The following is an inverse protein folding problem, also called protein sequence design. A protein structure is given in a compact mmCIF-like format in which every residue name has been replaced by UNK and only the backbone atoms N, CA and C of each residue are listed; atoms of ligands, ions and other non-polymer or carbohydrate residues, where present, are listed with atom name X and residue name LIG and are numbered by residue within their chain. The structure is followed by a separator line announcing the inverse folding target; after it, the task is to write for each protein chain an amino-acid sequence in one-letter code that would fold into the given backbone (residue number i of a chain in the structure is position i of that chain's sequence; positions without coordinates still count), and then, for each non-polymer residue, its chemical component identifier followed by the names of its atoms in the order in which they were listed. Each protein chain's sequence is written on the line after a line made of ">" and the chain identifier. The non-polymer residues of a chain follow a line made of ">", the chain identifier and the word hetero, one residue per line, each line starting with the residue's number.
data_IF_775971437355
#
_entry.id   IF_775971437355
#
_cell.length_a   1.000
_cell.length_b   1.000
_cell.length_c   1.000
_cell.angle_alpha   90.00
_cell.angle_beta   90.00
_cell.angle_gamma   90.00
#
_symmetry.space_group_name_H-M   'P 1'
#
loop_
_entity.id
_entity.type
_entity.pdbx_description
1 polymer ?
#
# COMPACT_ATOMS: atom_id res chain seq x y z
N UNK A 1 4.18 -34.84 17.24
CA UNK A 1 4.17 -33.29 16.42
C UNK A 1 2.52 -33.33 16.20
N UNK A 2 2.52 -32.06 16.73
CA UNK A 2 1.00 -31.46 15.91
C UNK A 2 0.55 -31.01 14.42
N UNK A 3 0.27 -31.38 13.54
CA UNK A 3 0.33 -30.94 12.19
C UNK A 3 0.19 -29.78 12.46
N UNK A 4 0.60 -29.04 11.73
CA UNK A 4 0.58 -27.34 11.27
C UNK A 4 -0.53 -27.55 10.14
N UNK A 5 -1.65 -27.16 10.51
CA UNK A 5 -3.09 -26.85 9.86
C UNK A 5 -2.18 -25.53 8.85
N UNK A 6 -2.11 -25.78 7.66
CA UNK A 6 -1.91 -24.76 7.19
C UNK A 6 -3.12 -23.89 6.37
N UNK A 7 -3.21 -22.96 7.47
CA UNK A 7 -4.50 -21.56 7.17
C UNK A 7 -3.95 -21.06 5.82
N UNK A 8 -5.28 -21.03 4.99
CA UNK A 8 -5.47 -20.24 3.80
C UNK A 8 -4.92 -18.91 3.78
N UNK A 9 -3.44 -18.26 3.53
CA UNK A 9 -2.64 -17.19 3.53
C UNK A 9 -4.03 -15.61 3.29
N UNK A 10 -5.49 -16.35 2.01
CA UNK A 10 -6.03 -15.30 2.00
C UNK A 10 -7.04 -15.15 3.25
N UNK A 11 -7.33 -15.64 4.40
CA UNK A 11 -8.36 -16.17 5.27
C UNK A 11 -8.72 -14.68 5.89
N UNK A 12 -7.39 -13.93 6.23
CA UNK A 12 -7.73 -12.46 6.94
C UNK A 12 -8.44 -11.37 5.89
N UNK A 13 -8.27 -11.63 4.71
CA UNK A 13 -8.79 -10.55 3.89
C UNK A 13 -10.04 -11.58 2.92
N UNK A 14 -10.57 -12.43 2.79
CA UNK A 14 -10.95 -13.39 1.64
C UNK A 14 -12.34 -12.96 1.71
N UNK A 15 -13.46 -12.07 2.44
CA UNK A 15 -14.31 -11.10 2.13
C UNK A 15 -14.04 -9.84 1.38
N UNK A 16 -12.94 -9.53 0.92
CA UNK A 16 -12.42 -8.38 0.19
C UNK A 16 -12.31 -9.16 -0.97
N UNK A 17 -11.56 -9.90 -0.88
CA UNK A 17 -10.71 -10.75 -2.07
C UNK A 17 -12.11 -11.46 -3.05
N UNK A 18 -13.14 -11.89 -2.46
CA UNK A 18 -14.25 -11.89 -3.33
C UNK A 18 -15.17 -11.36 -3.26
N UNK A 19 -15.59 -10.02 -3.12
CA UNK A 19 -16.14 -9.06 -3.49
C UNK A 19 -16.19 -8.81 -4.73
N UNK A 20 -16.87 -8.08 -5.86
CA UNK A 20 -16.91 -7.70 -6.92
C UNK A 20 -15.84 -7.24 -7.35
N UNK A 21 -15.83 -6.15 -6.44
CA UNK A 21 -14.66 -4.78 -6.37
C UNK A 21 -13.82 -4.71 -5.25
N UNK A 22 -12.92 -6.11 -5.49
CA UNK A 22 -11.79 -5.73 -4.57
C UNK A 22 -10.91 -4.58 -3.24
N UNK A 23 -10.57 -3.92 -4.74
CA UNK A 23 -10.31 -2.19 -4.17
C UNK A 23 -10.78 -1.66 -3.78
N UNK A 24 -12.33 -1.30 -4.31
CA UNK A 24 -13.71 -0.52 -3.89
C UNK A 24 -13.95 -0.76 -2.24
N UNK A 25 -13.87 -2.16 -2.78
CA UNK A 25 -14.06 -2.58 -0.48
C UNK A 25 -12.99 -2.32 0.40
N UNK A 26 -11.77 -2.63 0.15
CA UNK A 26 -10.62 -2.22 1.12
C UNK A 26 -10.52 -1.13 1.30
N UNK A 27 -11.00 0.19 -0.23
CA UNK A 27 -10.74 1.31 0.34
C UNK A 27 -11.73 1.83 1.86
N UNK A 28 -12.92 1.53 2.08
CA UNK A 28 -13.73 1.41 2.98
C UNK A 28 -12.93 1.92 4.57
N UNK A 29 -11.63 1.26 4.40
CA UNK A 29 -10.85 1.31 5.33
C UNK A 29 -10.28 2.92 5.60
N UNK A 30 -9.85 3.17 4.35
CA UNK A 30 -8.86 4.75 4.47
C UNK A 30 -10.41 5.43 4.64
N UNK A 31 -11.80 5.53 3.78
CA UNK A 31 -12.68 6.30 4.26
C UNK A 31 -13.46 6.22 5.90
N UNK A 32 -12.91 5.12 6.75
CA UNK A 32 -13.47 5.19 7.26
C UNK A 32 -11.95 5.86 8.42
N UNK A 33 -10.60 5.32 8.64
CA UNK A 33 -9.66 6.49 8.60
C UNK A 33 -10.12 8.08 8.74
N UNK A 34 -10.55 8.54 7.90
CA UNK A 34 -10.90 10.31 7.56
C UNK A 34 -11.86 10.14 8.11
N UNK A 35 -13.32 9.62 8.55
CA UNK A 35 -14.54 9.72 8.71
C UNK A 35 -14.03 9.95 10.43
N UNK A 36 -13.07 8.85 10.59
CA UNK A 36 -12.59 9.13 12.24
C UNK A 36 -11.29 10.05 12.57
N UNK A 37 -11.07 10.70 11.67
CA UNK A 37 -9.87 11.44 11.51
C UNK A 37 -10.23 12.36 13.30
N UNK A 38 -8.73 12.18 14.21
CA UNK A 38 -8.91 12.85 15.18
C UNK A 38 -8.30 14.50 14.99
N UNK A 39 -9.32 15.06 16.07
CA UNK A 39 -8.96 16.91 15.79
C UNK A 39 -6.99 16.89 16.38
N UNK A 40 -6.74 17.47 15.30
CA UNK A 40 -5.01 17.66 15.50
C UNK A 40 -4.83 18.41 16.13
N UNK A 41 -6.09 19.80 16.66
CA UNK A 41 -5.65 20.19 17.80
C UNK A 41 -5.70 19.97 18.95
N UNK A 42 -6.65 19.11 19.31
CA UNK A 42 -6.89 18.72 20.41
C UNK A 42 -6.11 17.53 20.43
N UNK A 43 -6.02 16.55 19.95
CA UNK A 43 -5.40 15.61 19.87
C UNK A 43 -4.24 15.08 18.47
N UNK A 44 -3.08 16.09 18.56
CA UNK A 44 -1.62 16.18 17.48
C UNK A 44 -1.38 15.06 17.27
N UNK A 45 -1.48 14.22 18.08
CA UNK A 45 -0.20 12.73 18.63
C UNK A 45 -1.28 11.88 17.77
N UNK A 46 -2.54 11.80 17.74
CA UNK A 46 -3.46 10.82 17.37
C UNK A 46 -3.94 11.33 16.01
N UNK A 47 -3.66 12.37 16.01
CA UNK A 47 -4.32 12.62 14.40
C UNK A 47 -3.11 12.23 13.48
N UNK A 48 -1.53 12.74 14.04
CA UNK A 48 -0.02 11.85 13.03
C UNK A 48 -0.80 10.73 13.04
N UNK A 49 -0.22 10.10 13.67
CA UNK A 49 -1.00 8.47 13.69
C UNK A 49 -2.17 8.04 12.94
N UNK A 50 -3.04 8.73 13.02
CA UNK A 50 -4.11 7.93 11.48
C UNK A 50 -4.34 8.85 10.39
N UNK A 51 -3.18 10.23 10.08
CA UNK A 51 -2.64 10.07 8.98
C UNK A 51 -1.40 9.13 8.13
N UNK A 52 -1.10 9.08 9.15
CA UNK A 52 0.49 7.74 9.08
C UNK A 52 -0.26 6.88 9.00
N UNK A 53 -1.72 6.15 9.11
CA UNK A 53 -2.34 4.96 8.85
C UNK A 53 -2.86 5.04 7.50
N UNK A 54 -3.37 6.20 7.20
CA UNK A 54 -4.29 6.48 5.90
C UNK A 54 -3.30 6.42 4.74
N UNK A 55 -2.33 7.27 4.63
CA UNK A 55 -1.11 7.17 4.08
C UNK A 55 -0.28 5.60 4.12
N UNK A 56 -0.18 5.09 5.05
CA UNK A 56 0.64 3.70 4.59
C UNK A 56 -0.60 2.63 3.71
N UNK A 57 -1.97 2.72 4.09
CA UNK A 57 -2.81 1.89 3.16
C UNK A 57 -2.82 2.49 1.98
N UNK A 58 -3.04 4.15 1.45
CA UNK A 58 -3.43 4.60 -0.13
C UNK A 58 -1.95 4.47 -0.45
N UNK A 59 -1.09 4.40 -0.36
CA UNK A 59 0.62 4.50 -0.87
C UNK A 59 0.53 2.81 -0.79
N UNK A 60 0.40 1.76 -0.26
CA UNK A 60 0.28 0.51 -0.73
C UNK A 60 -0.56 0.03 -1.58
N UNK A 61 -2.03 0.68 -1.51
CA UNK A 61 -3.32 0.50 -2.60
C UNK A 61 -2.52 1.01 -4.38
N UNK A 62 -1.77 1.77 -4.31
CA UNK A 62 -1.61 2.41 -5.34
C UNK A 62 -0.37 2.04 -5.66
N UNK A 63 0.50 1.66 -4.87
CA UNK A 63 2.01 0.80 -5.52
C UNK A 63 2.18 -0.28 -5.64
N UNK A 64 1.29 -1.25 -4.81
CA UNK A 64 2.01 -2.62 -4.29
C UNK A 64 3.00 -2.84 -3.82
N UNK A 65 3.63 -2.30 -3.38
CA UNK A 65 4.88 -2.36 -3.35
C UNK A 65 5.38 -3.41 -2.00
N UNK A 66 6.45 -3.63 -1.48
CA UNK A 66 6.22 -5.10 -0.33
C UNK A 66 6.47 -4.27 0.71
N UNK A 67 5.93 -4.55 1.92
CA UNK A 67 6.77 -4.23 3.25
C UNK A 67 8.28 -3.65 3.45
N UNK A 68 9.05 -4.02 2.72
CA UNK A 68 10.58 -3.21 2.72
C UNK A 68 10.33 -2.27 1.94
N UNK A 69 10.23 -2.14 0.58
CA UNK A 69 9.85 -1.23 0.05
C UNK A 69 9.41 -0.04 0.79
N UNK A 70 8.37 -0.14 1.52
CA UNK A 70 7.24 0.85 2.35
C UNK A 70 8.13 1.45 3.25
N UNK A 71 8.94 0.33 4.44
CA UNK A 71 9.04 1.30 5.46
C UNK A 71 10.90 1.61 5.02
N UNK A 72 11.63 1.27 4.10
CA UNK A 72 12.29 1.60 3.71
C UNK A 72 12.08 3.19 2.65
N UNK A 73 11.30 2.99 2.14
CA UNK A 73 10.91 4.37 1.24
C UNK A 73 11.52 5.85 2.09
N UNK A 74 12.55 6.30 0.96
CA UNK A 74 13.17 7.39 1.75
C UNK A 74 12.20 8.51 1.51
N UNK A 75 12.51 9.81 2.23
CA UNK A 75 11.54 10.95 1.93
C UNK A 75 12.80 12.21 1.38
N UNK A 76 11.76 12.45 -0.14
CA UNK A 76 12.86 13.58 -0.57
C UNK A 76 12.00 15.04 0.19
N UNK A 77 11.72 15.64 0.64
CA UNK A 77 10.94 17.09 0.85
C UNK A 77 10.84 17.78 -0.22
N UNK A 78 10.13 18.83 -0.16
CA UNK A 78 9.70 20.13 -1.54
C UNK A 78 10.86 20.55 -1.12
N UNK A 79 11.40 21.04 -2.83
CA UNK A 79 12.26 21.89 -2.76
C UNK A 79 14.26 21.56 -2.44
N UNK A 80 13.81 20.20 -1.90
CA UNK A 80 15.53 19.11 -1.75
C UNK A 80 15.44 18.43 -3.15
N UNK A 81 16.92 18.55 -3.00
CA UNK A 81 17.33 17.91 -4.22
C UNK A 81 16.77 16.43 -4.04
N UNK A 82 16.66 15.76 -5.24
CA UNK A 82 16.23 13.99 -5.21
C UNK A 82 17.77 13.48 -4.93
N UNK A 83 18.07 12.46 -4.16
CA UNK A 83 19.01 11.22 -4.00
C UNK A 83 19.40 10.58 -5.21
N UNK A 84 20.93 11.11 -5.61
CA UNK A 84 21.22 10.22 -6.96
C UNK A 84 21.06 8.80 -6.96
N UNK A 85 20.47 8.48 -8.33
CA UNK A 85 20.10 7.24 -8.50
C UNK A 85 21.28 6.16 -8.22
N UNK A 86 22.46 6.55 -8.06
CA UNK A 86 23.60 5.49 -8.03
C UNK A 86 23.68 4.89 -6.69
N UNK A 87 22.99 6.60 -5.62
CA UNK A 87 22.78 6.23 -4.17
C UNK A 87 21.82 4.93 -3.88
N UNK A 88 20.68 5.48 -4.30
CA UNK A 88 19.63 4.35 -4.67
C UNK A 88 19.87 3.30 -4.78
N UNK A 89 20.11 3.21 -5.73
CA UNK A 89 20.78 1.82 -6.34
C UNK A 89 21.59 1.07 -4.89
N UNK A 90 22.60 1.57 -4.63
CA UNK A 90 23.59 1.19 -3.89
C UNK A 90 23.22 0.43 -2.47
N UNK A 91 22.10 1.14 -2.17
CA UNK A 91 21.41 1.46 -0.77
C UNK A 91 19.93 0.09 -0.57
N UNK A 92 19.45 -0.18 -2.19
CA UNK A 92 18.83 -0.97 -2.31
C UNK A 92 16.90 -0.14 -2.03
N UNK A 93 16.95 1.10 -2.29
CA UNK A 93 15.97 1.80 -1.37
C UNK A 93 15.53 2.96 -2.55
N UNK A 94 13.89 2.40 -2.67
CA UNK A 94 12.88 3.76 -3.04
C UNK A 94 13.03 5.30 -2.50
N UNK A 95 12.34 6.22 -3.17
CA UNK A 95 12.01 7.74 -2.67
C UNK A 95 11.01 8.04 -2.97
N UNK A 96 10.28 8.59 -2.51
CA UNK A 96 9.24 9.60 -2.27
C UNK A 96 9.97 11.25 -2.48
N UNK A 97 9.45 11.31 -3.93
CA UNK A 97 10.00 13.06 -3.91
C UNK A 97 8.89 13.72 -4.80
N UNK A 98 8.78 14.85 -4.68
CA UNK A 98 7.92 15.88 -5.56
C UNK A 98 8.67 16.03 -6.94
N UNK A 99 7.52 16.06 -8.10
CA UNK A 99 8.16 16.16 -9.08
C UNK A 99 7.23 17.83 -9.65
N UNK A 100 8.21 18.80 -9.62
CA UNK A 100 7.66 20.20 -10.32
C UNK A 100 6.92 20.19 -11.52
N UNK A 101 7.44 19.73 -12.60
CA UNK A 101 6.87 19.07 -13.75
C UNK A 101 5.44 18.32 -13.71
N UNK A 102 5.10 17.80 -13.00
CA UNK A 102 4.04 16.91 -13.12
C UNK A 102 3.20 17.61 -11.81
N UNK A 103 3.56 18.18 -10.82
CA UNK A 103 2.79 18.81 -9.48
C UNK A 103 2.38 17.85 -8.89
N UNK A 104 3.16 16.90 -8.68
CA UNK A 104 2.62 15.32 -7.92
C UNK A 104 4.16 14.82 -7.26
N UNK A 105 3.73 14.01 -6.24
CA UNK A 105 4.42 13.28 -5.75
C UNK A 105 4.13 11.75 -6.60
N UNK A 106 5.85 11.64 -6.71
CA UNK A 106 6.33 10.56 -7.58
C UNK A 106 6.87 9.60 -6.24
N UNK A 107 6.86 8.15 -6.35
CA UNK A 107 7.67 6.91 -5.88
C UNK A 107 8.37 6.68 -7.10
N UNK A 108 9.49 6.42 -6.59
CA UNK A 108 11.36 6.02 -7.74
C UNK A 108 11.83 5.02 -6.61
N UNK A 109 11.53 3.78 -7.34
CA UNK A 109 12.39 2.43 -6.89
C UNK A 109 13.33 2.15 -8.00
N UNK A 110 14.55 2.12 -7.87
CA UNK A 110 15.26 1.34 -8.48
C UNK A 110 15.19 -0.37 -8.86
N UNK A 111 15.32 -0.82 -10.11
CA UNK A 111 14.82 -2.26 -10.09
C UNK A 111 15.55 -3.34 -9.46
N UNK A 112 17.10 -2.77 -8.77
CA UNK A 112 18.09 -3.69 -7.55
C UNK A 112 17.15 -3.71 -6.54
N UNK A 113 16.40 -2.86 -6.27
CA UNK A 113 15.44 -2.64 -4.76
C UNK A 113 14.30 -4.17 -4.88
N UNK A 114 14.31 -4.32 -5.94
CA UNK A 114 13.06 -5.56 -5.90
C UNK A 114 13.44 -7.23 -5.43
N UNK A 115 13.17 -7.77 -4.85
CA UNK A 115 13.06 -9.05 -4.84
C UNK A 115 13.53 -9.39 -5.84
N UNK A 116 12.89 -9.26 -7.06
CA UNK A 116 12.37 -9.92 -8.50
C UNK A 116 13.35 -9.27 -9.46
N UNK A 117 14.65 -8.35 -9.65
CA UNK A 117 15.42 -7.27 -9.67
C UNK A 117 15.86 -8.63 -10.57
N UNK A 118 16.42 -9.84 -10.94
CA UNK A 118 16.71 -10.36 -11.69
C UNK A 118 15.98 -11.26 -12.71
N UNK A 119 14.66 -10.88 -12.69
CA UNK A 119 13.88 -11.62 -13.30
C UNK A 119 13.61 -10.51 -15.19
N UNK A 120 13.74 -11.33 -16.06
CA UNK A 120 13.92 -10.47 -17.59
C UNK A 120 12.33 -9.87 -17.67
N UNK A 121 11.48 -10.20 -16.88
CA UNK A 121 9.86 -9.40 -17.35
C UNK A 121 10.41 -8.26 -16.87
N UNK A 122 10.49 -7.70 -15.70
CA UNK A 122 10.49 -6.54 -15.86
C UNK A 122 12.06 -5.53 -16.42
N UNK A 123 12.78 -6.39 -17.00
CA UNK A 123 13.71 -5.94 -17.43
C UNK A 123 14.99 -4.97 -16.21
N UNK A 124 14.99 -3.96 -16.56
CA UNK A 124 16.23 -3.46 -15.28
C UNK A 124 15.97 -1.85 -15.32
N UNK A 125 14.46 -1.69 -15.50
CA UNK A 125 13.67 -0.23 -15.50
C UNK A 125 13.38 -0.15 -14.07
N UNK A 126 13.85 0.96 -13.34
CA UNK A 126 13.03 1.45 -12.47
C UNK A 126 11.29 1.16 -12.15
N UNK A 127 11.01 1.28 -11.44
CA UNK A 127 9.82 1.39 -11.07
C UNK A 127 9.75 3.13 -11.08
N UNK A 128 8.36 3.97 -11.65
CA UNK A 128 8.05 5.36 -11.33
C UNK A 128 6.65 5.25 -11.52
N UNK A 129 6.15 5.81 -10.45
CA UNK A 129 4.26 6.00 -10.34
C UNK A 129 4.62 7.42 -9.86
N UNK A 130 3.91 8.38 -10.70
CA UNK A 130 3.20 9.82 -9.32
C UNK A 130 1.83 9.38 -9.21
N UNK A 131 1.79 9.61 -7.76
CA UNK A 131 0.44 9.24 -6.77
C UNK A 131 -0.57 9.98 -7.50
N UNK A 132 -1.93 9.55 -8.18
CA UNK A 132 -2.83 10.83 -7.87
C UNK A 132 -3.32 11.32 -6.92
N UNK A 133 -3.89 12.55 -7.14
CA UNK A 133 -4.87 13.38 -6.34
C UNK A 133 -5.79 12.68 -6.21
N UNK A 134 -6.15 11.97 -5.42
CA UNK A 134 -7.54 11.05 -5.31
C UNK A 134 -8.05 11.19 -3.41
N UNK A 135 -9.04 11.39 -3.64
CA UNK A 135 -9.46 11.98 -1.78
C UNK A 135 -8.23 12.67 -0.84
N UNK A 136 -7.63 14.19 -1.69
CA UNK A 136 -6.79 14.81 -0.78
C UNK A 136 -5.37 14.02 -0.62
N UNK A 137 -5.37 13.22 -1.31
CA UNK A 137 -3.57 12.29 -0.72
C UNK A 137 -2.50 13.49 -1.16
N UNK A 138 -2.41 13.79 -1.70
CA UNK A 138 -1.25 14.82 -1.62
C UNK A 138 -1.27 15.71 -0.77
N UNK A 139 -2.57 16.74 -0.37
CA UNK A 139 -2.16 17.28 0.62
C UNK A 139 -1.97 16.56 2.30
N UNK A 140 -2.57 15.68 1.99
CA UNK A 140 -2.79 14.61 3.38
C UNK A 140 -0.86 14.02 3.61
N UNK A 141 -0.34 13.70 2.39
CA UNK A 141 1.61 13.60 2.34
C UNK A 141 1.86 15.04 2.59
N UNK A 142 1.62 15.88 2.24
CA UNK A 142 2.33 17.43 2.74
C UNK A 142 1.71 17.41 4.41
N UNK A 143 0.68 17.49 4.56
CA UNK A 143 0.68 17.77 6.23
C UNK A 143 1.52 16.93 7.02
N UNK A 144 1.68 15.50 6.63
CA UNK A 144 2.07 14.26 7.02
C UNK A 144 3.97 14.67 7.09
N UNK A 145 4.23 15.27 5.94
CA UNK A 145 5.72 15.47 6.20
C UNK A 145 6.10 16.68 6.77
N UNK A 146 4.96 17.77 6.46
CA UNK A 146 5.16 19.20 7.08
C UNK A 146 4.83 19.20 8.99
N UNK A 147 3.67 18.32 9.41
CA UNK A 147 3.81 18.75 10.29
C UNK A 147 3.54 17.38 11.38
N UNK A 148 2.76 16.36 10.67
CA UNK A 148 2.63 15.19 11.57
C UNK A 148 3.85 14.58 11.99
N UNK A 149 4.58 14.25 10.75
CA UNK A 149 6.01 13.22 11.06
C UNK A 149 7.04 13.75 11.90
N UNK A 150 7.02 15.04 12.06
CA UNK A 150 7.85 15.64 13.17
C UNK A 150 7.13 15.45 14.41
N UNK A 151 6.14 15.27 14.65
CA UNK A 151 5.44 14.98 15.89
C UNK A 151 5.90 13.84 16.25
N UNK A 152 5.78 12.68 15.92
CA UNK A 152 5.83 11.39 15.30
C UNK A 152 7.12 10.95 16.06
N UNK A 153 8.16 11.53 15.20
CA UNK A 153 9.62 11.75 15.52
C UNK A 153 10.09 12.05 17.13
N UNK A 154 9.36 12.79 17.61
CA UNK A 154 9.32 13.00 19.03
C UNK A 154 10.82 13.82 19.34
N UNK A 155 11.65 14.29 18.43
CA UNK A 155 13.25 14.31 19.07
C UNK A 155 13.97 13.17 18.72
N UNK A 156 13.80 12.01 18.65
CA UNK A 156 14.58 11.04 17.73
C UNK A 156 14.97 11.65 16.66
N UNK A 157 16.69 11.70 16.49
CA UNK A 157 17.57 11.61 15.32
C UNK A 157 16.48 10.92 13.95
N UNK A 158 16.37 11.96 12.94
CA UNK A 158 15.10 11.38 11.41
C UNK A 158 16.40 10.30 10.68
N UNK A 159 15.49 9.54 10.68
CA UNK A 159 16.04 8.05 9.90
C UNK A 159 15.66 8.47 8.18
N UNK A 160 15.23 9.44 8.24
CA UNK A 160 15.49 9.64 6.09
C UNK A 160 14.32 9.11 5.47
N UNK A 161 13.57 8.48 6.53
CA UNK A 161 12.49 7.64 5.62
C UNK A 161 10.83 8.34 5.86
N UNK A 162 10.32 7.80 4.84
CA UNK A 162 9.07 8.65 4.87
C UNK A 162 8.20 8.32 5.82
N UNK A 163 7.83 6.92 6.08
CA UNK A 163 7.27 6.43 7.19
C UNK A 163 7.86 6.49 8.63
N UNK A 164 7.92 7.05 9.63
CA UNK A 164 8.29 7.31 11.34
C UNK A 164 7.20 6.43 12.02
N UNK A 165 7.87 5.63 13.09
CA UNK A 165 7.27 5.41 14.22
C UNK A 165 6.71 6.21 15.18
N UNK A 166 5.86 6.12 16.29
CA UNK A 166 5.76 6.93 17.00
C UNK A 166 6.80 6.79 18.22
N UNK A 167 7.61 7.46 18.38
CA UNK A 167 8.49 7.69 19.70
C UNK A 167 7.78 7.60 20.42
N UNK A 168 8.03 6.79 21.46
CA UNK A 168 8.08 6.83 23.39
C UNK A 168 9.43 7.12 23.67
N UNK A 169 8.94 7.29 25.24
CA UNK A 169 10.38 7.22 26.09
C UNK A 169 11.33 6.56 26.19
N UNK A 170 11.31 5.32 25.85
CA UNK A 170 11.90 4.17 25.52
C UNK A 170 12.25 3.68 24.40
N UNK A 171 11.98 4.05 23.41
CA UNK A 171 11.88 4.03 21.99
C UNK A 171 13.70 4.52 21.17
N UNK A 172 14.65 3.66 20.90
CA UNK A 172 15.97 4.38 20.60
C UNK A 172 16.20 5.14 18.80
N UNK A 173 15.24 4.57 18.11
CA UNK A 173 14.49 5.00 17.16
C UNK A 173 13.52 5.19 16.66
N UNK A 174 13.47 6.01 15.04
CA UNK A 174 12.20 6.34 15.15
C UNK A 174 11.87 5.73 13.56
N UNK A 175 12.73 4.84 13.21
CA UNK A 175 12.54 3.82 12.27
C UNK A 175 11.90 2.68 12.50
N UNK A 176 11.68 2.13 11.19
CA UNK A 176 10.68 0.90 11.39
C UNK A 176 11.24 0.04 10.89
N UNK A 177 11.34 -1.35 11.73
CA UNK A 177 11.92 -2.57 11.29
C UNK A 177 10.89 -3.51 10.93
N UNK A 178 11.17 -4.60 10.44
CA UNK A 178 9.81 -5.47 10.21
C UNK A 178 8.61 -5.80 11.05
N UNK A 179 9.02 -6.02 12.28
CA UNK A 179 7.96 -6.45 12.75
C UNK A 179 7.46 -5.24 13.59
N UNK A 180 7.56 -4.13 14.00
CA UNK A 180 6.97 -2.92 14.20
C UNK A 180 5.77 -1.91 13.15
N UNK A 181 6.57 -2.42 11.52
CA UNK A 181 5.36 -1.98 10.57
C UNK A 181 4.64 -2.49 10.39
N UNK A 182 4.90 -3.86 10.93
CA UNK A 182 4.04 -5.41 10.91
C UNK A 182 2.60 -4.52 11.70
N UNK A 183 3.44 -4.65 12.42
CA UNK A 183 2.40 -3.96 14.26
C UNK A 183 1.81 -3.11 13.87
N UNK A 184 2.12 -1.67 13.83
CA UNK A 184 1.23 -0.66 13.06
C UNK A 184 0.32 -0.84 12.10
N UNK A 185 0.84 -2.11 11.26
CA UNK A 185 -0.31 -2.28 9.61
C UNK A 185 -1.77 -2.58 10.46
N UNK A 186 -0.88 -3.98 11.20
CA UNK A 186 -2.32 -4.86 11.70
C UNK A 186 -2.93 -3.71 12.99
N UNK A 187 -2.57 -3.23 13.88
CA UNK A 187 -3.24 -2.14 14.48
C UNK A 187 -4.33 -1.44 13.97
N UNK A 188 -3.64 -0.95 12.75
CA UNK A 188 -4.64 0.05 12.07
C UNK A 188 -5.62 -0.74 11.32
N UNK A 189 -6.13 -2.23 10.66
CA UNK A 189 -7.00 -2.79 10.70
C UNK A 189 -7.53 -3.19 11.56
N UNK A 190 -7.17 -3.40 12.66
CA UNK A 190 -8.08 -3.46 13.68
C UNK A 190 -8.81 -2.28 14.20
N UNK A 191 -8.21 -1.33 14.30
CA UNK A 191 -8.73 0.07 14.67
C UNK A 191 -9.79 0.48 13.58
N UNK A 192 -9.59 0.63 12.34
CA UNK A 192 -10.46 1.40 11.27
C UNK A 192 -11.17 0.05 10.20
N UNK A 193 -10.19 -1.26 9.66
CA UNK A 193 -10.45 -2.12 9.27
C UNK A 193 -11.90 -3.10 9.37
N UNK A 194 -11.71 -3.53 10.87
CA UNK A 194 -12.77 -4.72 11.71
C UNK A 194 -13.99 -3.86 11.88
N UNK A 195 -14.85 -4.18 11.33
CA UNK A 195 -16.26 -3.81 11.16
C UNK A 195 -16.94 -4.26 12.78
N UNK A 196 -16.87 -3.92 14.28
CA UNK A 196 -17.28 -4.13 15.55
C UNK A 196 -19.16 -3.61 15.64
N UNK A 197 -20.16 -4.81 15.34
CA UNK A 197 -21.42 -4.20 15.29
C UNK A 197 -21.86 -3.84 16.67
N UNK A 198 -21.51 -3.70 17.80
CA UNK A 198 -21.49 -3.25 18.87
C UNK A 198 -21.18 -1.49 19.12
N UNK A 199 -20.41 -1.45 18.69
CA UNK A 199 -20.05 -0.17 18.56
C UNK A 199 -19.94 0.69 17.04
N UNK A 200 -20.29 0.32 16.30
CA UNK A 200 -20.93 0.46 14.08
C UNK A 200 -19.78 1.22 14.05
N UNK A 201 -18.46 0.52 14.42
CA UNK A 201 -16.99 1.44 14.22
C UNK A 201 -16.77 0.10 13.35
N UNK A 202 -15.81 0.74 12.68
CA UNK A 202 -14.87 -0.34 11.60
C UNK A 202 -15.76 -0.19 10.29
N UNK A 203 -15.14 -0.62 9.07
CA UNK A 203 -15.15 -0.11 7.94
C UNK A 203 -15.89 -1.98 7.19
N UNK A 204 -15.18 -2.99 7.21
CA UNK A 204 -15.73 -4.14 6.56
C UNK A 204 -16.11 -5.19 8.12
N UNK A 205 -17.34 -6.05 7.51
CA UNK A 205 -17.41 -7.02 8.32
C UNK A 205 -16.87 -8.28 7.80
N UNK A 206 -16.56 -9.66 9.08
CA UNK A 206 -15.94 -10.50 8.78
C UNK A 206 -14.43 -10.31 8.52
N UNK A 207 -13.67 -9.30 8.29
CA UNK A 207 -12.33 -8.96 7.61
C UNK A 207 -11.77 -9.39 9.19
N UNK A 208 -10.93 -10.05 9.19
CA UNK A 208 -9.40 -10.24 10.52
C UNK A 208 -8.17 -9.60 10.32
N UNK A 209 -7.71 -9.14 11.24
CA UNK A 209 -6.31 -8.83 11.50
C UNK A 209 -5.28 -9.43 10.26
N UNK A 210 -4.39 -8.30 9.47
CA UNK A 210 -3.31 -8.49 8.86
C UNK A 210 -2.29 -7.82 8.86
N UNK A 211 -1.54 -8.00 7.68
CA UNK A 211 0.07 -6.92 7.08
C UNK A 211 -0.43 -6.34 6.22
N UNK A 212 0.88 -5.62 5.75
CA UNK A 212 0.62 -5.50 4.72
C UNK A 212 0.86 -5.94 3.16
N UNK A 213 1.40 -7.15 3.41
CA UNK A 213 1.06 -7.99 2.22
C UNK A 213 -0.25 -8.02 1.69
N UNK A 214 -0.80 -7.89 2.13
CA UNK A 214 -2.34 -8.66 1.83
C UNK A 214 -3.06 -7.35 0.97
N UNK A 215 -2.42 -6.16 1.19
CA UNK A 215 -2.94 -5.14 -0.26
C UNK A 215 -2.53 -5.29 -1.36
N UNK A 216 -1.17 -6.22 -1.54
CA UNK A 216 -1.03 -6.68 -3.13
C UNK A 216 -1.72 -7.96 -3.39
N UNK A 217 -2.46 -8.50 -2.45
CA UNK A 217 -3.21 -9.74 -2.28
C UNK A 217 -4.90 -9.20 -3.08
N UNK A 218 -5.01 -7.52 -2.35
CA UNK A 218 -6.27 -7.26 -2.84
C UNK A 218 -5.95 -6.34 -4.38
N UNK A 219 -4.83 -6.10 -4.64
CA UNK A 219 -4.67 -5.38 -5.73
C UNK A 219 -4.84 -6.39 -7.25
N UNK A 220 -3.76 -7.32 -7.14
CA UNK A 220 -3.41 -8.72 -7.98
C UNK A 220 -5.19 -9.11 -8.36
N UNK A 221 -5.94 -9.40 -7.49
CA UNK A 221 -7.20 -10.04 -7.06
C UNK A 221 -8.49 -8.96 -7.81
N UNK A 222 -7.82 -7.76 -8.03
CA UNK A 222 -8.67 -6.59 -8.66
C UNK A 222 -7.84 -6.30 -9.69
N UNK A 223 -7.26 -6.39 -10.57
CA UNK A 223 -7.01 -6.40 -11.50
C UNK A 223 -7.25 -7.76 -12.35
N UNK A 224 -6.87 -8.66 -11.60
CA UNK A 224 -7.58 -9.74 -12.43
C UNK A 224 -9.06 -9.66 -13.08
N UNK A 225 -9.75 -9.39 -11.79
CA UNK A 225 -10.96 -9.24 -12.10
C UNK A 225 -11.64 -8.23 -13.04
N UNK A 226 -11.10 -7.42 -12.97
CA UNK A 226 -11.48 -6.56 -14.29
C UNK A 226 -11.04 -6.69 -15.61
N UNK A 227 -9.56 -7.33 -15.33
CA UNK A 227 -8.97 -7.77 -16.88
C UNK A 227 -8.89 -9.03 -17.24
N UNK A 228 -8.48 -9.94 -16.50
CA UNK A 228 -7.93 -11.13 -16.84
C UNK A 228 -6.96 -10.91 -17.18
N UNK A 229 -6.10 -10.34 -17.08
CA UNK A 229 -4.60 -10.12 -17.30
C UNK A 229 -3.51 -10.05 -16.10
N UNK A 230 -3.03 -11.31 -15.84
CA UNK A 230 -1.79 -11.73 -15.19
C UNK A 230 -0.66 -10.80 -15.03
N UNK A 231 -0.21 -10.30 -16.78
CA UNK A 231 1.09 -9.48 -16.74
C UNK A 231 0.03 -8.07 -16.28
N UNK A 232 -0.92 -8.11 -16.44
CA UNK A 232 -1.11 -6.51 -15.90
C UNK A 232 -1.39 -6.00 -13.68
N UNK A 233 -1.80 -7.42 -13.85
CA UNK A 233 -1.55 -7.73 -12.40
C UNK A 233 -0.16 -7.92 -12.11
N UNK A 234 0.50 -8.57 -12.44
CA UNK A 234 2.28 -8.55 -12.70
C UNK A 234 2.80 -7.54 -12.23
N UNK A 235 2.29 -6.35 -13.20
CA UNK A 235 3.20 -5.12 -13.18
C UNK A 235 2.55 -4.06 -12.01
N UNK A 236 1.41 -4.45 -11.19
CA UNK A 236 0.48 -3.71 -10.52
C UNK A 236 1.39 -4.18 -9.05
N UNK A 237 1.97 -5.27 -9.01
CA UNK A 237 2.44 -5.75 -7.71
C UNK A 237 3.49 -5.98 -7.70
N UNK A 238 4.26 -5.71 -8.69
CA UNK A 238 5.54 -6.49 -9.09
C UNK A 238 6.07 -7.76 -8.93
N UNK A 239 5.29 -8.38 -9.02
CA UNK A 239 5.49 -10.13 -9.09
C UNK A 239 6.02 -10.32 -10.83
N UNK A 240 6.21 -11.52 -10.76
CA UNK A 240 5.87 -12.12 -11.90
C UNK A 240 5.00 -12.86 -12.86
N UNK A 241 4.12 -13.23 -13.89
CA UNK A 241 3.04 -13.47 -14.54
C UNK A 241 2.84 -14.95 -13.88
N UNK A 242 3.65 -15.43 -13.85
CA UNK A 242 3.61 -17.33 -13.46
C UNK A 242 3.06 -16.87 -11.85
N UNK A 243 3.94 -15.79 -10.74
CA UNK A 243 3.52 -15.84 -9.24
C UNK A 243 2.24 -15.64 -9.24
N UNK A 244 1.64 -14.52 -10.13
CA UNK A 244 0.19 -14.25 -10.27
C UNK A 244 -0.34 -15.55 -10.60
N UNK A 245 -0.65 -16.12 -11.89
CA UNK A 245 -1.48 -17.01 -12.42
C UNK A 245 -1.35 -18.26 -10.85
N UNK A 246 0.06 -18.41 -10.32
CA UNK A 246 -0.23 -19.46 -9.04
C UNK A 246 -1.03 -19.46 -8.37
N UNK A 247 -1.08 -18.12 -7.34
CA UNK A 247 -1.44 -17.35 -6.25
C UNK A 247 -2.56 -16.76 -6.81
N UNK A 248 -3.15 -16.11 -7.40
CA UNK A 248 -4.76 -15.40 -7.68
C UNK A 248 -5.40 -15.86 -8.90
N UNK A 249 -5.01 -16.42 -9.07
CA UNK A 249 -5.88 -17.04 -10.63
C UNK A 249 -6.83 -18.05 -10.16
N UNK A 250 -7.14 -18.35 -8.66
CA UNK A 250 -8.25 -19.00 -7.91
C UNK A 250 -9.58 -17.93 -8.00
N UNK A 251 -9.05 -16.78 -7.95
CA UNK A 251 -10.10 -15.47 -8.19
C UNK A 251 -10.31 -15.12 -9.37
N UNK A 252 -10.44 -15.19 -10.64
CA UNK A 252 -10.66 -14.95 -11.80
C UNK A 252 -11.64 -15.94 -11.64
N UNK A 253 -12.97 -14.93 -12.43
CA UNK A 253 -14.49 -15.69 -12.85
C UNK A 253 -13.91 -17.26 -13.59
N UNK A 254 -14.66 -17.92 -13.60
CA UNK A 254 -14.40 -19.74 -14.24
C UNK A 254 -14.55 -19.42 -15.37
N UNK A 255 -15.93 -18.24 -15.75
CA UNK A 255 -15.73 -17.85 -17.17
C UNK A 255 -15.09 -17.04 -18.58
N UNK A 256 -13.75 -17.45 -18.11
CA UNK A 256 -12.59 -16.59 -19.06
C UNK A 256 -13.45 -16.06 -20.32
N UNK A 257 -13.87 -17.17 -21.35
CA UNK A 257 -15.11 -16.57 -22.23
C UNK A 257 -15.67 -15.65 -22.56
N UNK A 258 -16.57 -15.33 -20.91
CA UNK A 258 -17.49 -14.18 -20.68
C UNK A 258 -16.80 -12.98 -20.68
N UNK A 259 -15.37 -13.14 -20.33
CA UNK A 259 -14.53 -12.05 -20.06
C UNK A 259 -13.89 -11.76 -21.51
N UNK A 260 -13.64 -12.39 -22.51
CA UNK A 260 -13.31 -11.92 -23.73
C UNK A 260 -14.51 -11.73 -24.01
N UNK A 261 -15.75 -12.27 -24.57
CA UNK A 261 -16.63 -11.48 -24.87
C UNK A 261 -17.17 -10.13 -24.30
N UNK A 262 -16.94 -10.16 -23.48
CA UNK A 262 -17.20 -8.86 -22.80
C UNK A 262 -16.69 -7.48 -23.50
N UNK A 263 -14.93 -7.89 -23.81
CA UNK A 263 -14.28 -7.30 -24.43
C UNK A 263 -14.45 -6.49 -25.89
N UNK A 264 -15.38 -8.17 -26.92
CA UNK A 264 -15.70 -8.14 -28.31
C UNK A 264 -16.44 -7.12 -28.04
N UNK A 265 -17.61 -7.47 -27.21
CA UNK A 265 -19.24 -6.51 -27.15
C UNK A 265 -18.75 -4.94 -27.23
N UNK A 266 -17.59 -4.82 -26.63
CA UNK A 266 -17.64 -3.39 -26.27
C UNK A 266 -17.66 -2.32 -27.78
N UNK A 267 -16.69 -3.64 -29.22
CA UNK A 267 -16.40 -2.85 -30.03
C UNK A 267 -17.87 -3.09 -31.07
N UNK A 268 -18.75 -4.14 -30.63
CA UNK A 268 -20.02 -3.69 -31.29
C UNK A 268 -20.84 -3.12 -31.06
N UNK A 269 -20.59 -2.44 -29.70
CA UNK A 269 -21.57 -1.13 -28.98
C UNK A 269 -20.99 0.25 -29.36
N UNK A 270 -19.77 0.08 -30.14
CA UNK A 270 -19.29 1.74 -30.55
C UNK A 270 -19.38 1.90 -31.90
N UNK A 271 -19.93 0.79 -32.49
CA UNK A 271 -19.96 1.02 -34.08
C UNK A 271 -21.38 1.23 -34.56
#
# INVERSE_FOLDING_TARGET
>A
RVARVHRDPFEPILVVLEAERPLAEYRKITDEILRRMPDARRHPKAAAEAVRAFLMLRIGLHTGLRQRNLRELMLCARGAAPRPERWLEQHRRGELRWDERAGAWEVYIPSVAFKNSGSSFFGKRPFRLHLPDLSSLQEQIDAYVERHRPLLLGGCGDPGTFFVKSVKATSRTASYDQTTFYEAWRLTIQRYGIFNPYTGRGAIPGLLPHGPHNVRDVLATHILKQTGSYEQASYAIQDTPDMVAQHYGRFLPQDKATLAAKVLNVVWDEA
#
